data_IF_584924384625
#
_entry.id   IF_584924384625
#
_cell.length_a   1.000
_cell.length_b   1.000
_cell.length_c   1.000
_cell.angle_alpha   90.00
_cell.angle_beta   90.00
_cell.angle_gamma   90.00
#
_symmetry.space_group_name_H-M   'P 1'
#
loop_
_entity.id
_entity.type
_entity.pdbx_description
1 polymer ?
#
# COMPACT_ATOMS: atom_id res chain seq x y z
N UNK A 1 20.19 3.57 -25.62
CA UNK A 1 21.29 2.27 -24.69
C UNK A 1 20.20 2.76 -23.13
N UNK A 2 20.03 1.84 -22.41
CA UNK A 2 19.53 1.72 -21.44
C UNK A 2 20.43 1.49 -20.00
N UNK A 3 21.59 2.35 -19.89
CA UNK A 3 22.43 1.60 -18.94
C UNK A 3 21.78 1.29 -17.48
N UNK A 4 21.34 0.24 -17.49
CA UNK A 4 20.85 -0.90 -16.42
C UNK A 4 22.14 -1.05 -15.32
N UNK A 5 22.68 0.20 -14.48
CA UNK A 5 23.49 -0.35 -13.44
C UNK A 5 22.80 -0.95 -12.59
N UNK A 6 23.58 -1.73 -11.73
CA UNK A 6 23.26 -2.65 -10.65
C UNK A 6 22.60 -1.77 -9.32
N UNK A 7 21.55 -1.84 -8.98
CA UNK A 7 20.66 -0.75 -7.83
C UNK A 7 20.28 -0.36 -8.70
N UNK A 8 20.17 0.32 -9.75
CA UNK A 8 19.09 1.36 -10.95
C UNK A 8 17.90 0.85 -11.50
N UNK A 9 17.13 0.43 -10.75
CA UNK A 9 15.20 0.12 -10.75
C UNK A 9 14.90 1.19 -12.02
N UNK A 10 14.99 0.96 -13.15
CA UNK A 10 13.83 1.82 -14.07
C UNK A 10 12.68 2.34 -13.50
N UNK A 11 12.40 2.85 -12.86
CA UNK A 11 10.96 3.48 -12.39
C UNK A 11 9.90 3.38 -13.44
N UNK A 12 10.58 3.66 -14.82
CA UNK A 12 9.36 3.61 -15.77
C UNK A 12 8.32 1.78 -15.84
N UNK A 13 9.31 0.88 -15.28
CA UNK A 13 8.40 -0.35 -14.77
C UNK A 13 7.44 -0.16 -13.85
N UNK A 14 7.64 0.63 -12.91
CA UNK A 14 6.19 0.65 -11.82
C UNK A 14 5.05 1.64 -12.74
N UNK A 15 5.74 2.18 -13.74
CA UNK A 15 4.59 3.22 -14.67
C UNK A 15 4.98 4.53 -14.10
N UNK A 16 6.19 4.59 -13.10
CA UNK A 16 6.10 6.28 -13.21
C UNK A 16 7.92 6.76 -14.17
N UNK A 17 6.98 7.89 -14.60
CA UNK A 17 7.84 8.22 -15.98
C UNK A 17 9.18 8.96 -15.07
N UNK A 18 10.09 8.71 -15.73
CA UNK A 18 11.63 9.32 -15.21
C UNK A 18 11.05 10.57 -15.50
N UNK A 19 11.19 11.98 -14.41
CA UNK A 19 10.48 13.17 -14.65
C UNK A 19 9.08 13.74 -13.99
N UNK A 20 8.44 12.62 -13.18
CA UNK A 20 7.08 12.93 -12.29
C UNK A 20 7.45 13.97 -12.23
N UNK A 21 6.40 14.93 -12.05
CA UNK A 21 5.77 15.98 -11.89
C UNK A 21 5.24 16.12 -10.66
N UNK A 22 5.97 16.04 -9.59
CA UNK A 22 5.28 15.94 -8.11
C UNK A 22 4.22 16.67 -7.40
N UNK A 23 3.45 17.88 -8.13
CA UNK A 23 2.65 18.39 -8.18
C UNK A 23 1.24 18.07 -8.77
N UNK A 24 1.75 16.94 -9.67
CA UNK A 24 0.57 16.41 -10.64
C UNK A 24 0.39 15.06 -9.73
N UNK A 25 1.44 14.36 -8.71
CA UNK A 25 1.30 12.94 -8.20
C UNK A 25 0.09 13.07 -7.06
N UNK A 26 -0.03 13.85 -6.49
CA UNK A 26 -1.75 14.54 -5.95
C UNK A 26 -2.62 13.69 -6.74
N UNK A 27 -2.96 13.79 -7.74
CA UNK A 27 -4.37 14.06 -8.54
C UNK A 27 -3.79 12.49 -9.71
N UNK A 28 -3.05 12.05 -9.27
CA UNK A 28 -2.70 10.58 -9.89
C UNK A 28 -3.49 9.32 -9.67
N UNK A 29 -4.21 8.58 -10.34
CA UNK A 29 -5.06 7.46 -10.41
C UNK A 29 -3.73 6.20 -10.36
N UNK A 30 -3.56 6.19 -9.02
CA UNK A 30 -2.12 5.73 -8.58
C UNK A 30 -2.39 3.95 -8.80
N UNK A 31 -1.95 3.37 -9.78
CA UNK A 31 -1.78 1.90 -9.58
C UNK A 31 -3.21 1.34 -10.37
N UNK A 32 -4.32 1.57 -9.71
CA UNK A 32 -5.69 1.01 -10.23
C UNK A 32 -6.20 1.17 -11.72
N UNK A 33 -5.83 2.17 -12.04
CA UNK A 33 -6.26 2.42 -13.72
C UNK A 33 -5.02 2.08 -14.65
N UNK A 34 -4.11 1.68 -13.99
CA UNK A 34 -2.37 1.26 -14.56
C UNK A 34 -2.74 -0.22 -14.89
N UNK A 35 -2.95 -1.53 -14.12
CA UNK A 35 -2.95 -2.47 -14.25
C UNK A 35 -4.06 -2.67 -14.95
N UNK A 36 -5.65 -1.93 -14.83
CA UNK A 36 -6.33 -2.00 -16.20
C UNK A 36 -6.49 -1.54 -17.11
N UNK A 37 -5.60 -0.47 -17.53
CA UNK A 37 -4.67 -0.08 -18.88
C UNK A 37 -3.76 -1.00 -19.57
N UNK A 38 -2.81 -1.63 -18.67
CA UNK A 38 -1.39 -2.55 -18.79
C UNK A 38 -2.14 -3.89 -18.47
N UNK A 39 -2.56 -4.77 -19.19
CA UNK A 39 -2.65 -6.08 -19.67
C UNK A 39 -1.52 -6.33 -19.55
N UNK A 40 -0.52 -7.13 -19.00
CA UNK A 40 0.65 -7.30 -18.94
C UNK A 40 1.42 -8.30 -20.04
N UNK A 41 1.52 -7.00 -21.29
CA UNK A 41 1.86 -8.12 -22.49
C UNK A 41 3.28 -8.84 -22.64
N UNK A 42 3.21 -10.01 -21.94
CA UNK A 42 4.03 -11.31 -21.86
C UNK A 42 5.30 -11.26 -21.67
N UNK A 43 5.15 -11.08 -20.20
CA UNK A 43 6.26 -11.55 -19.17
C UNK A 43 7.08 -9.79 -19.29
N UNK A 44 6.77 -9.51 -18.26
CA UNK A 44 6.85 -8.44 -17.45
C UNK A 44 8.29 -8.38 -16.73
N UNK A 45 9.57 -8.83 -17.33
CA UNK A 45 10.85 -8.73 -17.06
C UNK A 45 11.88 -7.69 -17.44
N UNK A 46 10.74 -6.56 -18.03
CA UNK A 46 12.03 -5.84 -18.87
C UNK A 46 12.75 -6.32 -20.24
N UNK A 47 12.06 -7.37 -20.76
CA UNK A 47 12.57 -7.94 -22.05
C UNK A 47 13.09 -6.53 -23.21
N UNK A 48 14.54 -6.60 -22.90
CA UNK A 48 15.32 -5.64 -23.82
C UNK A 48 14.66 -5.84 -25.61
N UNK A 49 15.02 -4.69 -26.38
CA UNK A 49 14.83 -3.96 -27.55
C UNK A 49 13.14 -3.78 -27.56
N UNK A 50 12.54 -3.43 -28.67
CA UNK A 50 11.07 -3.39 -28.91
C UNK A 50 10.29 -4.39 -30.19
N UNK A 51 9.53 -4.96 -29.76
CA UNK A 51 8.60 -5.53 -30.86
C UNK A 51 7.90 -4.88 -31.89
N UNK A 52 8.69 -5.33 -33.16
CA UNK A 52 8.60 -5.09 -34.58
C UNK A 52 7.65 -6.63 -35.52
N UNK A 53 7.14 -6.34 -36.08
CA UNK A 53 6.22 -7.14 -37.07
C UNK A 53 7.21 -7.11 -38.47
N UNK A 54 7.11 -8.55 -39.10
CA UNK A 54 7.33 -8.26 -40.11
C UNK A 54 6.61 -7.58 -41.72
N UNK A 55 7.62 -6.56 -42.37
CA UNK A 55 6.64 -5.93 -42.95
C UNK A 55 8.12 -4.80 -43.95
N UNK A 56 7.54 -4.16 -45.01
CA UNK A 56 8.42 -3.75 -45.93
C UNK A 56 9.32 -3.29 -45.56
N UNK A 57 9.21 -2.26 -44.47
CA UNK A 57 10.20 -1.37 -44.05
C UNK A 57 11.20 -2.21 -43.09
N UNK A 58 11.22 -3.22 -42.83
CA UNK A 58 11.87 -4.61 -42.31
C UNK A 58 12.45 -5.59 -43.20
N UNK A 59 12.14 -5.67 -44.49
CA UNK A 59 12.82 -6.45 -44.70
C UNK A 59 12.12 -7.56 -44.66
N UNK A 60 10.72 -7.93 -44.48
CA UNK A 60 9.94 -8.88 -43.81
C UNK A 60 10.63 -9.83 -42.68
N UNK A 61 11.65 -8.95 -41.96
CA UNK A 61 12.20 -9.83 -40.78
C UNK A 61 11.32 -10.19 -39.47
N UNK A 62 11.70 -11.30 -39.39
CA UNK A 62 11.06 -12.06 -37.75
C UNK A 62 11.80 -11.65 -36.45
N UNK A 63 13.03 -11.32 -36.71
CA UNK A 63 13.92 -10.97 -35.13
C UNK A 63 13.47 -10.23 -34.27
N UNK A 64 12.38 -9.24 -34.17
CA UNK A 64 12.30 -8.62 -33.11
C UNK A 64 10.31 -9.47 -32.82
N UNK A 65 10.17 -9.72 -33.85
CA UNK A 65 8.19 -10.46 -33.60
C UNK A 65 8.64 -11.95 -32.96
N UNK A 66 9.80 -12.02 -31.92
CA UNK A 66 9.46 -13.10 -30.93
C UNK A 66 10.01 -12.95 -29.36
N UNK A 67 9.63 -14.15 -28.69
CA UNK A 67 9.88 -13.23 -27.12
C UNK A 67 11.33 -14.14 -26.94
N UNK A 68 11.99 -13.40 -25.72
CA UNK A 68 13.43 -14.64 -25.64
C UNK A 68 13.04 -14.79 -23.97
N UNK A 69 12.43 -15.44 -23.73
CA UNK A 69 12.07 -16.32 -22.44
C UNK A 69 13.10 -16.73 -21.78
N UNK A 70 14.38 -17.15 -22.45
CA UNK A 70 15.97 -17.83 -22.26
C UNK A 70 16.47 -16.70 -20.95
N UNK A 71 16.09 -15.37 -21.90
CA UNK A 71 16.51 -13.98 -20.53
C UNK A 71 16.11 -14.60 -18.87
N UNK A 72 15.04 -14.61 -18.66
CA UNK A 72 14.65 -14.99 -17.62
C UNK A 72 15.26 -15.86 -16.80
N UNK A 73 15.55 -16.97 -17.39
CA UNK A 73 15.66 -17.86 -17.04
C UNK A 73 17.31 -18.45 -16.68
N UNK A 74 18.07 -17.26 -17.34
CA UNK A 74 19.71 -17.73 -17.75
C UNK A 74 19.76 -16.94 -16.26
N UNK A 75 20.43 -17.69 -15.08
CA UNK A 75 20.80 -17.66 -14.04
C UNK A 75 21.57 -16.04 -13.79
N UNK A 76 23.04 -16.00 -14.74
CA UNK A 76 23.62 -14.81 -15.05
C UNK A 76 23.20 -13.48 -15.28
N UNK A 77 22.21 -13.29 -15.61
CA UNK A 77 21.75 -12.53 -16.47
C UNK A 77 20.33 -11.96 -14.87
N UNK A 78 20.12 -10.22 -15.15
CA UNK A 78 19.78 -10.04 -14.46
C UNK A 78 18.01 -9.95 -14.54
N UNK A 79 17.71 -10.48 -15.49
CA UNK A 79 15.97 -10.49 -15.53
C UNK A 79 15.06 -11.41 -14.76
N UNK A 80 16.20 -11.99 -14.25
CA UNK A 80 15.35 -12.55 -13.36
C UNK A 80 14.94 -12.10 -11.82
N UNK A 81 15.76 -10.85 -11.76
CA UNK A 81 15.21 -9.49 -10.06
C UNK A 81 13.88 -9.40 -10.67
N UNK A 82 14.08 -8.81 -12.14
CA UNK A 82 12.46 -7.91 -12.56
C UNK A 82 11.43 -9.06 -12.46
N UNK A 83 11.40 -9.98 -12.90
CA UNK A 83 10.67 -11.17 -13.10
C UNK A 83 10.15 -11.00 -11.26
N UNK A 84 11.08 -11.91 -10.52
CA UNK A 84 10.60 -12.08 -9.05
C UNK A 84 9.72 -10.76 -8.62
N UNK A 85 10.26 -9.33 -9.06
CA UNK A 85 9.35 -8.32 -8.37
C UNK A 85 8.18 -7.95 -9.32
N UNK A 86 7.87 -8.51 -9.90
CA UNK A 86 6.78 -8.64 -10.98
C UNK A 86 5.94 -9.63 -10.70
N UNK A 87 6.18 -10.97 -9.58
CA UNK A 87 5.34 -11.88 -9.24
C UNK A 87 5.20 -11.43 -7.43
N UNK A 88 6.00 -10.94 -6.82
CA UNK A 88 6.11 -10.26 -5.80
C UNK A 88 4.65 -9.53 -5.29
N UNK A 89 4.57 -8.62 -6.75
CA UNK A 89 3.82 -7.88 -6.37
C UNK A 89 2.33 -7.84 -7.28
N UNK A 90 2.26 -8.91 -7.86
CA UNK A 90 1.18 -9.81 -7.85
C UNK A 90 0.60 -10.13 -7.01
N UNK A 91 1.52 -11.02 -5.79
CA UNK A 91 1.08 -12.25 -4.91
C UNK A 91 0.61 -10.77 -3.96
N UNK A 92 1.18 -9.82 -3.69
CA UNK A 92 0.93 -8.99 -3.03
C UNK A 92 -0.57 -8.09 -2.79
N UNK A 93 -0.79 -8.08 -4.44
CA UNK A 93 -2.30 -7.79 -4.60
C UNK A 93 -3.19 -9.17 -4.30
N UNK A 94 -2.98 -10.46 -4.53
CA UNK A 94 -3.53 -10.95 -4.44
C UNK A 94 -3.78 -11.61 -3.07
N UNK A 95 -2.94 -11.15 -1.74
CA UNK A 95 -3.08 -10.92 0.05
C UNK A 95 -3.72 -10.08 0.08
N UNK A 96 -3.61 -8.75 0.03
CA UNK A 96 -4.20 -7.88 0.24
C UNK A 96 -5.38 -6.64 -0.41
N UNK A 97 -5.61 -7.09 -1.90
CA UNK A 97 -6.50 -6.93 -2.76
C UNK A 97 -6.56 -5.42 -2.70
N UNK A 98 -5.43 -4.74 -2.85
CA UNK A 98 -5.46 -3.09 -2.75
C UNK A 98 -5.74 -2.62 -4.04
N UNK A 99 -6.02 -3.66 -4.94
CA UNK A 99 -6.32 -3.18 -6.25
C UNK A 99 -7.99 -2.71 -6.13
N UNK A 100 -8.66 -4.05 -5.81
CA UNK A 100 -10.25 -3.39 -5.62
C UNK A 100 -10.83 -2.68 -4.48
N UNK A 101 -9.50 -2.05 -3.68
CA UNK A 101 -10.33 -1.16 -2.74
C UNK A 101 -10.32 0.50 -3.21
N UNK A 102 -10.94 0.82 -2.66
CA UNK A 102 -11.58 2.33 -2.82
C UNK A 102 -10.77 2.87 -2.05
N UNK A 103 -10.27 2.83 -0.82
CA UNK A 103 -9.62 3.78 0.04
C UNK A 103 -8.26 3.88 -0.98
N UNK A 104 -7.96 5.25 -1.43
CA UNK A 104 -6.89 5.63 -1.95
C UNK A 104 -6.40 7.31 -1.30
N UNK A 105 -5.22 7.31 -0.87
CA UNK A 105 -4.79 8.38 -0.12
C UNK A 105 -3.35 9.14 -0.46
N UNK A 106 -3.08 10.21 -0.84
CA UNK A 106 -1.63 10.18 -1.19
C UNK A 106 -1.56 11.16 0.19
N UNK A 107 -0.62 10.91 1.06
CA UNK A 107 -0.67 11.72 2.20
C UNK A 107 0.74 12.51 2.08
N UNK A 108 1.92 12.70 1.27
CA UNK A 108 2.51 13.23 1.01
C UNK A 108 3.41 13.19 -0.82
N UNK A 109 3.85 14.28 -1.19
CA UNK A 109 4.23 14.34 -2.67
C UNK A 109 5.52 15.43 -2.49
N UNK A 110 6.74 14.92 -2.07
CA UNK A 110 7.60 16.34 -1.72
C UNK A 110 8.34 15.95 -2.68
N UNK A 111 8.79 17.10 -3.51
CA UNK A 111 9.40 18.01 -4.66
C UNK A 111 10.82 18.24 -4.48
N UNK A 112 11.30 18.19 -2.74
CA UNK A 112 12.47 18.62 -2.90
C UNK A 112 13.40 17.30 -2.08
N UNK A 113 12.41 16.37 -1.47
CA UNK A 113 13.13 14.89 -0.92
C UNK A 113 12.93 14.31 -2.40
N UNK A 114 12.23 14.31 -3.01
CA UNK A 114 11.82 13.40 -4.30
C UNK A 114 11.23 12.09 -3.49
N UNK A 115 10.35 12.32 -2.48
CA UNK A 115 9.61 11.38 -1.99
C UNK A 115 8.15 11.36 -2.00
N UNK A 116 7.28 10.31 -2.11
CA UNK A 116 5.78 9.96 -2.45
C UNK A 116 5.06 8.87 -1.58
N UNK A 117 4.52 9.60 -0.76
CA UNK A 117 3.72 8.83 0.38
C UNK A 117 2.36 8.42 -0.09
N UNK A 118 1.63 7.31 0.06
CA UNK A 118 0.28 7.30 -0.15
C UNK A 118 0.04 5.63 0.32
N UNK A 119 -1.17 5.62 0.64
CA UNK A 119 -2.21 4.77 1.38
C UNK A 119 -3.25 4.05 0.31
N UNK A 120 -2.82 2.97 0.35
CA UNK A 120 -4.07 2.21 -0.80
C UNK A 120 -4.65 0.71 -0.20
N UNK A 121 -5.86 0.39 0.25
CA UNK A 121 -6.45 -0.43 1.15
C UNK A 121 -6.17 -0.02 2.31
N UNK A 122 -5.11 -1.42 2.96
CA UNK A 122 -4.52 -1.53 4.40
C UNK A 122 -2.99 -1.40 4.45
N UNK A 123 -2.44 -1.06 2.93
CA UNK A 123 -0.90 -0.37 2.55
C UNK A 123 -0.99 0.64 2.51
N UNK A 124 0.52 1.29 3.28
CA UNK A 124 1.04 2.23 3.26
C UNK A 124 2.66 2.07 2.44
N UNK A 125 2.52 2.70 1.33
CA UNK A 125 3.46 3.05 0.17
C UNK A 125 4.64 3.99 0.25
N UNK A 126 5.78 3.78 0.24
CA UNK A 126 6.56 4.78 0.24
C UNK A 126 7.96 4.69 -0.79
N UNK A 127 7.68 5.61 -1.24
CA UNK A 127 8.64 5.87 -3.11
C UNK A 127 9.89 6.89 -2.71
N UNK A 128 10.79 6.58 -2.91
CA UNK A 128 11.97 7.34 -2.93
C UNK A 128 12.49 7.74 -3.88
N UNK A 129 12.40 8.58 -5.02
CA UNK A 129 12.96 8.91 -6.42
C UNK A 129 14.40 9.56 -6.19
N UNK A 130 14.45 9.97 -4.74
CA UNK A 130 15.74 10.85 -5.07
C UNK A 130 17.42 10.10 -5.52
N UNK A 131 18.06 10.93 -6.52
CA UNK A 131 19.12 9.78 -6.79
C UNK A 131 20.06 9.03 -6.16
N UNK A 132 20.49 9.80 -5.11
CA UNK A 132 21.26 9.31 -3.76
C UNK A 132 21.26 9.85 -2.47
N UNK A 133 19.97 10.37 -2.24
CA UNK A 133 19.76 10.67 -0.61
C UNK A 133 18.89 9.34 -0.05
N UNK A 134 19.52 8.66 1.54
CA UNK A 134 18.99 7.95 2.05
C UNK A 134 18.71 8.92 3.41
N UNK A 135 16.76 8.87 3.78
CA UNK A 135 16.37 9.40 4.56
C UNK A 135 16.35 8.34 5.58
N UNK A 136 16.80 8.56 7.39
CA UNK A 136 16.54 7.62 8.00
C UNK A 136 15.85 8.21 9.11
N UNK A 137 14.46 7.61 9.64
CA UNK A 137 13.46 7.77 10.19
C UNK A 137 12.53 9.18 9.53
N UNK A 138 12.80 8.76 8.03
CA UNK A 138 11.66 9.62 7.39
C UNK A 138 9.92 9.24 8.17
N UNK A 139 9.24 10.35 8.55
CA UNK A 139 8.05 10.61 8.76
C UNK A 139 7.03 9.86 8.10
N UNK A 140 6.17 9.09 8.25
CA UNK A 140 5.21 8.61 6.86
C UNK A 140 3.70 9.11 8.10
N UNK A 141 3.39 9.64 7.50
CA UNK A 141 1.49 9.33 7.74
C UNK A 141 0.95 7.76 7.70
N UNK A 142 -0.26 7.45 8.11
CA UNK A 142 -0.75 6.33 8.52
C UNK A 142 -1.80 6.55 9.09
N UNK A 143 -3.18 5.68 8.73
CA UNK A 143 -4.60 5.62 9.10
C UNK A 143 -5.01 4.59 10.45
N UNK A 144 -4.37 3.83 10.70
CA UNK A 144 -4.94 3.00 12.30
C UNK A 144 -3.35 3.19 12.90
N UNK A 145 -3.69 3.21 14.06
CA UNK A 145 -2.11 2.71 15.08
C UNK A 145 -1.79 1.55 14.94
N UNK A 146 -1.05 1.64 15.68
CA UNK A 146 -0.23 0.31 16.12
C UNK A 146 1.24 -0.25 15.37
N UNK A 147 1.51 -1.15 14.80
CA UNK A 147 2.70 -2.20 14.26
C UNK A 147 2.47 -2.24 13.20
N UNK A 148 4.02 -1.76 12.02
CA UNK A 148 3.73 -1.84 10.99
C UNK A 148 5.25 -2.56 10.56
N UNK A 149 4.89 -3.62 9.48
CA UNK A 149 6.58 -4.07 9.21
C UNK A 149 5.88 -3.99 7.59
N UNK A 150 7.70 -4.41 6.97
CA UNK A 150 7.30 -4.57 5.46
C UNK A 150 6.51 -5.95 4.51
N UNK A 151 5.84 -5.32 3.93
CA UNK A 151 5.15 -6.26 2.77
C UNK A 151 6.02 -7.01 1.88
N UNK A 152 6.61 -5.69 1.06
CA UNK A 152 7.42 -5.44 0.08
C UNK A 152 8.49 -4.71 0.36
N UNK A 153 9.35 -5.14 -0.29
CA UNK A 153 10.94 -4.34 -0.60
C UNK A 153 11.73 -4.62 -1.89
N UNK A 154 11.51 -3.50 -2.41
CA UNK A 154 12.11 -3.32 -3.89
C UNK A 154 13.59 -3.34 -3.77
N UNK A 155 14.42 -3.14 -2.85
CA UNK A 155 15.96 -3.09 -2.34
C UNK A 155 16.47 -4.44 -1.98
N UNK A 156 15.29 -5.82 -1.89
CA UNK A 156 15.57 -6.53 -1.05
C UNK A 156 16.42 -7.48 -2.39
N UNK A 157 18.13 -8.46 -2.02
CA UNK A 157 18.25 -9.29 -2.54
C UNK A 157 17.30 -10.02 -3.73
N UNK A 158 16.82 -10.59 -3.19
CA UNK A 158 15.89 -11.25 -4.58
C UNK A 158 15.63 -10.72 -5.51
N UNK A 159 15.48 -9.29 -5.48
CA UNK A 159 14.65 -8.34 -6.66
C UNK A 159 15.94 -7.51 -6.89
N UNK A 160 17.54 -7.96 -6.63
CA UNK A 160 18.77 -7.19 -7.00
C UNK A 160 19.21 -5.96 -6.58
N UNK A 161 18.49 -5.35 -5.36
CA UNK A 161 18.93 -4.30 -4.27
C UNK A 161 19.47 -4.90 -3.25
N UNK A 162 20.04 -3.58 -2.60
CA UNK A 162 21.09 -3.92 -1.47
C UNK A 162 20.95 -4.23 -0.37
N UNK A 163 19.71 -4.41 -0.04
CA UNK A 163 19.15 -5.19 1.07
C UNK A 163 19.46 -4.27 2.20
N UNK A 164 19.34 -3.18 2.15
CA UNK A 164 19.23 -2.41 3.15
C UNK A 164 18.24 -1.95 4.40
N UNK A 165 17.20 -2.52 3.71
CA UNK A 165 15.62 -2.41 4.70
C UNK A 165 15.57 -3.34 5.87
N UNK A 166 15.49 -3.13 6.80
CA UNK A 166 15.28 -4.60 7.56
C UNK A 166 13.69 -5.07 7.58
N UNK A 167 13.44 -6.79 7.39
CA UNK A 167 12.30 -7.02 7.54
C UNK A 167 11.39 -7.35 8.56
N UNK A 168 12.51 -7.42 9.49
CA UNK A 168 11.60 -8.09 10.75
C UNK A 168 11.69 -6.74 11.53
N UNK A 169 11.83 -5.78 11.44
CA UNK A 169 11.76 -3.93 12.23
C UNK A 169 10.53 -3.65 12.46
N UNK A 170 9.96 -3.69 13.69
CA UNK A 170 8.74 -3.48 14.23
C UNK A 170 8.81 -1.87 14.14
N UNK A 171 7.89 -1.05 13.28
CA UNK A 171 7.91 0.43 12.98
C UNK A 171 6.11 1.00 13.79
N UNK A 172 6.60 0.93 15.42
CA UNK A 172 5.16 2.10 15.69
C UNK A 172 5.28 2.73 15.65
N UNK A 173 3.75 3.22 15.53
CA UNK A 173 2.63 4.45 15.30
C UNK A 173 2.55 5.41 16.44
N UNK A 174 2.63 6.76 16.28
CA UNK A 174 2.66 7.79 17.20
C UNK A 174 1.50 8.47 16.52
N UNK A 175 1.01 8.73 17.60
CA UNK A 175 -0.56 9.97 17.58
C UNK A 175 -0.18 11.12 16.79
N UNK A 176 -0.66 11.12 15.97
CA UNK A 176 -0.37 12.64 15.70
C UNK A 176 -2.03 13.68 15.38
N UNK A 177 -2.57 14.58 16.19
CA UNK A 177 -3.48 15.85 16.23
C UNK A 177 -4.87 14.80 16.69
N UNK A 178 -5.62 15.17 16.92
CA UNK A 178 -7.28 14.41 16.71
C UNK A 178 -7.97 14.15 15.77
N UNK A 179 -8.28 12.80 15.48
CA UNK A 179 -8.72 12.56 14.44
C UNK A 179 -10.23 13.56 14.13
N UNK A 180 -10.27 13.30 12.72
CA UNK A 180 -10.98 14.25 12.14
C UNK A 180 -10.93 15.94 12.01
N UNK A 181 -9.37 16.35 12.54
CA UNK A 181 -9.25 17.83 12.60
C UNK A 181 -8.15 17.80 11.89
N UNK A 182 -8.16 17.71 10.38
CA UNK A 182 -6.94 17.82 9.64
C UNK A 182 -5.56 18.40 9.83
N UNK A 183 -5.99 19.97 10.59
CA UNK A 183 -5.01 21.03 11.04
C UNK A 183 -4.12 20.40 11.93
N UNK A 184 -4.39 19.54 12.75
CA UNK A 184 -3.73 19.09 13.98
C UNK A 184 -2.83 17.41 13.45
N UNK A 185 -3.15 17.11 12.35
CA UNK A 185 -2.76 15.96 11.68
C UNK A 185 -1.82 16.05 10.83
N UNK A 186 -1.12 14.67 10.72
CA UNK A 186 0.40 14.87 10.30
C UNK A 186 -0.09 14.40 8.43
N UNK A 187 0.15 15.45 7.59
CA UNK A 187 -0.56 15.26 6.73
C UNK A 187 -1.37 14.84 6.37
N UNK A 188 -2.73 15.33 6.89
CA UNK A 188 -4.40 14.80 6.86
C UNK A 188 -4.21 13.18 7.59
N UNK A 189 -2.85 12.68 8.28
CA UNK A 189 -3.31 11.64 8.82
C UNK A 189 -3.29 11.30 10.46
N UNK A 190 -3.98 10.96 10.83
CA UNK A 190 -4.11 10.78 12.38
C UNK A 190 -3.42 10.41 13.24
N UNK A 191 -2.54 9.32 13.04
CA UNK A 191 -1.00 8.75 13.22
C UNK A 191 -0.19 8.71 11.81
N UNK A 192 1.50 8.82 12.55
CA UNK A 192 2.67 8.40 11.75
C UNK A 192 3.75 7.57 12.36
N UNK A 193 4.38 6.88 11.53
CA UNK A 193 5.39 6.41 11.63
C UNK A 193 6.75 6.48 11.08
N UNK A 194 8.23 6.43 11.51
CA UNK A 194 9.78 6.53 10.91
C UNK A 194 9.64 5.22 10.20
N UNK A 195 10.58 5.89 8.85
CA UNK A 195 11.09 4.64 7.92
C UNK A 195 12.08 4.57 7.59
N UNK A 196 12.99 3.99 7.34
CA UNK A 196 14.03 4.09 6.42
C UNK A 196 13.81 3.74 5.17
N UNK A 197 14.45 5.29 3.83
CA UNK A 197 14.04 5.43 2.90
C UNK A 197 15.04 5.53 1.60
N UNK A 198 15.75 4.45 1.62
CA UNK A 198 17.01 4.76 0.66
C UNK A 198 16.64 4.84 -1.11
N UNK A 199 17.84 5.98 -1.42
CA UNK A 199 17.72 6.13 -2.95
C UNK A 199 16.87 5.29 -4.02
N UNK A 200 15.96 5.39 -4.53
CA UNK A 200 15.73 4.87 -5.66
C UNK A 200 14.98 3.52 -5.36
N UNK A 201 14.27 3.49 -3.86
CA UNK A 201 13.52 2.47 -3.69
C UNK A 201 12.11 2.57 -3.31
N UNK A 202 11.44 1.42 -3.72
CA UNK A 202 9.63 0.91 -3.15
C UNK A 202 9.05 0.18 -1.59
N UNK A 203 8.88 0.81 -1.11
CA UNK A 203 8.70 0.36 0.03
C UNK A 203 7.53 -0.05 0.45
N UNK A 204 6.58 -1.26 0.81
CA UNK A 204 5.32 -1.37 1.30
C UNK A 204 5.01 -1.78 2.78
N UNK A 205 4.59 -1.17 3.61
CA UNK A 205 4.13 -1.45 4.61
C UNK A 205 2.93 -2.29 5.03
N UNK A 206 2.56 -2.98 5.94
CA UNK A 206 1.31 -3.95 6.33
C UNK A 206 1.05 -3.46 7.83
N UNK A 207 0.39 -2.96 8.23
CA UNK A 207 -0.43 -3.24 9.73
C UNK A 207 -0.28 -4.23 10.09
N UNK A 208 0.50 -4.96 11.60
CA UNK A 208 0.19 -6.57 12.11
C UNK A 208 -0.49 -6.19 12.75
N UNK A 209 -1.93 -7.44 12.25
CA UNK A 209 -2.90 -7.49 13.78
C UNK A 209 -2.39 -8.17 14.99
N UNK A 210 -3.10 -7.56 15.96
CA UNK A 210 -2.85 -7.95 17.28
C UNK A 210 -2.84 -9.34 17.85
N UNK A 211 -3.60 -9.88 17.01
CA UNK A 211 -4.09 -11.44 17.16
C UNK A 211 -2.53 -12.10 17.08
N UNK A 212 -1.42 -11.83 15.64
CA UNK A 212 -0.47 -12.31 15.28
C UNK A 212 0.77 -12.27 16.19
N UNK A 213 0.77 -11.11 17.25
CA UNK A 213 1.39 -10.17 18.10
C UNK A 213 1.30 -11.50 19.01
N UNK A 214 0.23 -11.86 19.28
CA UNK A 214 0.02 -12.76 20.46
C UNK A 214 0.80 -14.06 20.35
N UNK A 215 0.52 -14.80 19.26
CA UNK A 215 1.34 -15.65 18.57
C UNK A 215 2.67 -15.61 18.45
N UNK A 216 3.53 -14.72 18.11
CA UNK A 216 4.90 -14.41 18.40
C UNK A 216 5.58 -13.97 19.67
N UNK A 217 4.64 -13.85 20.50
CA UNK A 217 4.79 -13.64 21.88
C UNK A 217 4.54 -14.96 22.90
N UNK A 218 4.28 -15.71 22.66
CA UNK A 218 5.08 -16.83 23.39
C UNK A 218 3.13 -16.96 24.60
N UNK A 219 2.47 -16.06 24.63
CA UNK A 219 1.35 -16.23 25.37
C UNK A 219 0.50 -17.12 25.01
N UNK A 220 0.92 -18.71 25.59
CA UNK A 220 -0.45 -19.83 25.59
C UNK A 220 -1.49 -19.19 25.30
N UNK A 221 -2.38 -20.30 24.87
CA UNK A 221 -3.88 -20.52 24.34
C UNK A 221 -5.02 -20.18 25.64
N UNK A 222 -4.36 -19.51 26.80
CA UNK A 222 -5.45 -19.53 27.90
C UNK A 222 -5.83 -18.48 27.83
N UNK A 223 -5.78 -16.96 27.01
CA UNK A 223 -6.21 -15.71 27.02
C UNK A 223 -7.89 -15.49 25.95
N UNK A 224 -7.86 -16.36 24.71
CA UNK A 224 -8.53 -16.24 24.16
C UNK A 224 -9.51 -16.96 24.05
N UNK A 225 -9.49 -18.34 25.14
CA UNK A 225 -11.11 -18.90 25.52
C UNK A 225 -11.71 -17.67 26.88
N UNK A 226 -11.19 -16.67 26.82
CA UNK A 226 -11.97 -16.06 27.91
C UNK A 226 -12.31 -14.84 27.14
N UNK A 227 -11.54 -14.07 26.08
CA UNK A 227 -12.38 -13.01 25.42
C UNK A 227 -13.73 -13.73 25.02
N UNK A 228 -13.28 -14.68 23.80
CA UNK A 228 -14.37 -15.33 23.16
C UNK A 228 -15.81 -15.85 24.19
N UNK A 229 -15.40 -16.08 25.34
CA UNK A 229 -16.49 -16.29 26.61
C UNK A 229 -17.13 -15.25 26.93
N UNK A 230 -16.50 -13.96 27.05
CA UNK A 230 -17.55 -12.68 27.22
C UNK A 230 -18.77 -12.19 26.12
N UNK A 231 -17.89 -12.72 24.59
CA UNK A 231 -19.33 -12.51 23.53
C UNK A 231 -20.13 -13.05 23.82
N UNK A 232 -20.35 -14.49 23.97
CA UNK A 232 -21.35 -15.15 24.46
C UNK A 232 -22.16 -15.09 25.52
N UNK A 233 -22.45 -14.77 26.24
CA UNK A 233 -23.39 -14.64 27.21
C UNK A 233 -23.82 -13.46 27.36
N UNK A 234 -24.48 -13.22 26.67
CA UNK A 234 -25.91 -12.56 26.56
C UNK A 234 -27.00 -13.14 26.18
N UNK A 235 -28.20 -13.42 27.21
CA UNK A 235 -29.44 -14.32 26.63
C UNK A 235 -30.01 -13.10 26.99
N UNK A 236 -31.03 -13.41 25.54
CA UNK A 236 -32.18 -12.88 25.79
C UNK A 236 -33.37 -13.44 26.36
N UNK A 237 -33.89 -12.83 26.87
CA UNK A 237 -35.19 -13.36 27.81
C UNK A 237 -36.34 -12.07 27.53
N UNK A 238 -36.91 -12.21 26.35
CA UNK A 238 -38.41 -11.83 26.30
C UNK A 238 -39.74 -12.42 27.50
N UNK A 239 -40.33 -11.58 27.89
CA UNK A 239 -40.92 -12.41 28.96
C UNK A 239 -42.00 -11.32 30.23
N UNK A 240 -43.38 -10.58 29.35
CA UNK A 240 -44.61 -10.56 29.23
C UNK A 240 -44.96 -9.23 30.49
N UNK A 241 -45.79 -8.64 30.01
CA UNK A 241 -46.99 -8.07 30.39
C UNK A 241 -47.43 -7.00 31.85
N UNK A 242 -47.62 -5.84 31.60
CA UNK A 242 -48.63 -5.31 32.16
C UNK A 242 -49.52 -3.82 31.58
N UNK A 243 -50.90 -3.72 30.86
CA UNK A 243 -51.10 -2.57 30.90
C UNK A 243 -51.87 -1.74 32.20
N UNK A 244 -51.59 -0.21 31.84
CA UNK A 244 -51.74 0.88 32.34
C UNK A 244 -51.36 2.08 31.98
N UNK A 245 -52.92 2.50 31.38
CA UNK A 245 -53.77 3.66 31.59
C UNK A 245 -52.73 5.12 31.34
N UNK A 246 -52.91 5.52 30.22
CA UNK A 246 -52.48 7.30 30.14
C UNK A 246 -53.88 8.07 30.35
N UNK A 247 -53.14 9.20 31.36
CA UNK A 247 -54.34 10.40 31.17
C UNK A 247 -53.31 11.25 30.56
N UNK A 248 -54.45 11.55 29.22
CA UNK A 248 -54.48 12.97 28.54
C UNK A 248 -54.32 14.20 29.68
N UNK A 249 -53.83 14.96 29.79
CA UNK A 249 -54.21 16.49 29.98
C UNK A 249 -54.45 17.47 29.25
N UNK A 250 -55.26 17.88 28.50
CA UNK A 250 -56.15 18.70 28.11
C UNK A 250 -55.60 19.85 28.26
N UNK A 251 -54.71 21.13 28.81
CA UNK A 251 -54.90 22.65 29.11
C UNK A 251 -55.50 23.17 28.22
N UNK A 252 -57.21 23.88 29.04
CA UNK A 252 -58.08 24.50 28.93
C UNK A 252 -58.08 25.90 27.62
N UNK A 253 -58.86 26.34 26.92
CA UNK A 253 -58.88 27.45 27.00
C UNK A 253 -59.24 28.80 27.92
N UNK A 254 -58.73 29.92 27.98
CA UNK A 254 -59.46 31.24 27.73
C UNK A 254 -59.46 32.43 26.99
N UNK A 255 -59.77 32.35 25.87
CA UNK A 255 -60.30 33.60 25.62
C UNK A 255 -59.86 35.04 26.15
N UNK A 256 -59.31 36.14 25.92
CA UNK A 256 -59.92 37.42 25.53
C UNK A 256 -59.11 38.85 25.55
N UNK A 257 -59.48 39.70 24.48
CA UNK A 257 -59.29 40.82 24.79
C UNK A 257 -58.42 41.89 23.99
N UNK A 258 -58.37 42.29 23.09
CA UNK A 258 -58.42 43.35 22.29
C UNK A 258 -57.92 43.67 20.81
#
# INVERSE_FOLDING_TARGET
MLKCEAGTFPFTYLGILIGVNMKRARHWQLVSKWKAKHLSFAGRFGHPEWIDFPRVGNDWSYDKCRRQWELVDTEHLRYKFMNEFDRAMNLLDDKFSFLASTKQIVSSADEEDKVIVFERGDLVFVFNFHPDNTYDGYKVGCDLPGKYRVALDSDAWEFGGHGRVGHDVDHFTSPEGLPGVPETNFNNRPNSFKVLSPPRTCVVYYRVEEEDILVESGVEEEILVETMKIHEVTPATEGKAQSSEIPEEEDDEDERLI
#
